data_IF_475112848213
#
_entry.id   IF_475112848213
#
_cell.length_a   1.000
_cell.length_b   1.000
_cell.length_c   1.000
_cell.angle_alpha   90.00
_cell.angle_beta   90.00
_cell.angle_gamma   90.00
#
_symmetry.space_group_name_H-M   'P 1'
#
loop_
_entity.id
_entity.type
_entity.pdbx_description
1 polymer ?
#
# COMPACT_ATOMS: atom_id res chain seq x y z
N UNK A 1 -29.94 -17.60 -7.51
CA UNK A 1 -29.39 -17.51 -6.49
C UNK A 1 -27.58 -17.36 -6.67
N UNK A 2 -26.54 -16.91 -6.67
CA UNK A 2 -25.28 -17.33 -7.17
C UNK A 2 -24.65 -17.22 -5.78
N UNK A 3 -23.73 -18.92 -5.71
CA UNK A 3 -23.54 -18.98 -4.51
C UNK A 3 -21.58 -18.49 -4.70
N UNK A 4 -21.33 -17.51 -4.32
CA UNK A 4 -19.94 -17.22 -3.40
C UNK A 4 -19.25 -17.85 -2.67
N UNK A 5 -18.97 -19.18 -3.30
CA UNK A 5 -17.97 -19.97 -1.84
C UNK A 5 -16.55 -19.51 -2.18
N UNK A 6 -16.05 -19.04 -0.84
CA UNK A 6 -15.22 -18.89 -0.65
C UNK A 6 -14.13 -19.93 0.19
N UNK A 7 -13.28 -20.66 0.22
CA UNK A 7 -12.26 -21.24 0.66
C UNK A 7 -12.67 -21.60 2.42
N UNK A 8 -12.43 -22.76 2.72
CA UNK A 8 -12.69 -23.37 4.29
C UNK A 8 -11.64 -22.25 5.44
N UNK A 9 -12.82 -21.59 5.91
CA UNK A 9 -12.15 -20.88 6.72
C UNK A 9 -12.85 -19.03 7.17
N UNK A 10 -13.16 -18.84 5.93
CA UNK A 10 -14.10 -17.24 5.88
C UNK A 10 -15.63 -16.82 5.67
N UNK A 11 -16.21 -16.08 6.50
CA UNK A 11 -17.12 -15.67 6.24
C UNK A 11 -18.20 -16.03 5.24
N UNK A 12 -19.15 -16.99 4.72
CA UNK A 12 -19.95 -17.25 3.61
C UNK A 12 -20.41 -15.84 3.24
N UNK A 13 -19.81 -15.02 2.07
CA UNK A 13 -20.86 -14.23 1.67
C UNK A 13 -21.66 -14.20 -0.07
N UNK A 14 -22.91 -14.19 0.69
CA UNK A 14 -23.55 -14.41 -1.00
C UNK A 14 -23.62 -13.28 -2.05
N UNK A 15 -23.60 -13.36 -3.09
CA UNK A 15 -23.90 -12.11 -4.17
C UNK A 15 -25.89 -12.60 -4.34
N UNK A 16 -26.26 -11.38 -4.36
CA UNK A 16 -27.72 -11.33 -4.99
C UNK A 16 -27.34 -10.82 -6.30
N UNK A 17 -27.89 -12.28 -7.30
CA UNK A 17 -27.13 -12.29 -8.36
C UNK A 17 -28.80 -11.12 -8.96
N UNK A 18 -29.76 -10.99 -8.47
CA UNK A 18 -30.68 -10.40 -9.13
C UNK A 18 -30.81 -8.84 -8.48
N UNK A 19 -29.28 -7.96 -7.84
CA UNK A 19 -29.25 -7.07 -7.45
C UNK A 19 -28.52 -6.22 -8.75
N UNK A 20 -28.69 -5.18 -8.93
CA UNK A 20 -28.15 -4.03 -9.92
C UNK A 20 -26.90 -3.80 -9.11
N UNK A 21 -26.08 -3.50 -10.40
CA UNK A 21 -24.38 -3.63 -10.19
C UNK A 21 -24.74 -2.23 -10.50
N UNK A 22 -23.92 -1.34 -10.07
CA UNK A 22 -23.79 0.36 -9.96
C UNK A 22 -23.67 0.72 -10.98
N UNK A 23 -22.49 0.61 -11.81
CA UNK A 23 -22.03 0.82 -12.82
C UNK A 23 -22.48 1.23 -13.79
N UNK A 24 -22.94 0.02 -14.20
CA UNK A 24 -23.75 -1.01 -15.68
C UNK A 24 -25.09 -0.80 -15.65
N UNK A 25 -25.73 -0.46 -14.33
CA UNK A 25 -26.97 -0.76 -13.99
C UNK A 25 -27.61 -1.46 -14.50
N UNK A 26 -26.71 -2.93 -14.88
CA UNK A 26 -27.21 -4.62 -15.37
C UNK A 26 -27.41 -5.16 -13.96
N UNK A 27 -28.20 -6.44 -13.99
CA UNK A 27 -28.53 -6.83 -13.04
C UNK A 27 -26.85 -7.70 -13.23
N UNK A 28 -26.33 -8.42 -11.80
CA UNK A 28 -25.09 -8.94 -11.88
C UNK A 28 -25.31 -10.50 -12.54
N UNK A 29 -26.37 -10.87 -12.29
CA UNK A 29 -27.03 -12.83 -13.32
C UNK A 29 -26.23 -12.31 -15.02
N UNK A 30 -27.11 -11.43 -15.23
CA UNK A 30 -26.86 -10.77 -16.44
C UNK A 30 -25.37 -10.53 -17.43
N UNK A 31 -24.69 -9.90 -16.38
CA UNK A 31 -23.53 -9.77 -16.30
C UNK A 31 -22.84 -10.82 -16.62
N UNK A 32 -22.98 -11.72 -15.49
CA UNK A 32 -21.89 -13.30 -15.35
C UNK A 32 -22.65 -13.77 -16.86
N UNK A 33 -24.14 -13.79 -17.24
CA UNK A 33 -24.19 -14.83 -18.40
C UNK A 33 -23.78 -14.11 -19.75
N UNK A 34 -23.74 -12.93 -19.69
CA UNK A 34 -23.03 -12.04 -21.11
C UNK A 34 -21.65 -12.68 -21.12
N UNK A 35 -20.48 -12.77 -20.10
CA UNK A 35 -19.48 -12.73 -19.90
C UNK A 35 -19.88 -14.24 -20.14
N UNK A 36 -19.75 -15.28 -19.60
CA UNK A 36 -19.85 -16.74 -20.39
C UNK A 36 -20.29 -17.20 -21.15
N UNK A 37 -21.16 -16.15 -21.90
CA UNK A 37 -22.05 -16.88 -23.27
C UNK A 37 -20.70 -16.08 -24.16
N UNK A 38 -19.42 -15.29 -23.95
CA UNK A 38 -18.63 -15.10 -25.09
C UNK A 38 -17.46 -15.84 -24.36
N UNK A 39 -17.74 -16.85 -23.67
CA UNK A 39 -16.65 -17.68 -23.33
C UNK A 39 -15.19 -17.20 -22.48
N UNK A 40 -15.89 -16.26 -21.72
CA UNK A 40 -14.59 -15.24 -20.84
C UNK A 40 -15.21 -15.06 -19.42
N UNK A 41 -14.89 -16.11 -18.74
CA UNK A 41 -14.11 -15.33 -16.76
C UNK A 41 -14.62 -14.17 -16.30
N UNK A 42 -15.65 -14.33 -15.65
CA UNK A 42 -16.47 -12.83 -14.95
C UNK A 42 -15.40 -12.92 -13.50
N UNK A 43 -15.44 -11.37 -13.88
CA UNK A 43 -14.58 -10.78 -12.63
C UNK A 43 -15.42 -10.00 -11.42
N UNK A 44 -15.62 -10.46 -10.29
CA UNK A 44 -16.55 -9.30 -9.27
C UNK A 44 -15.17 -8.97 -8.01
N UNK A 45 -15.87 -7.52 -7.64
CA UNK A 45 -14.70 -7.05 -6.43
C UNK A 45 -15.48 -7.07 -5.42
N UNK A 46 -15.24 -7.37 -4.12
CA UNK A 46 -15.65 -7.17 -2.61
C UNK A 46 -14.79 -5.88 -2.17
N UNK A 47 -16.00 -5.01 -1.53
CA UNK A 47 -15.25 -3.55 -1.02
C UNK A 47 -15.54 -4.02 0.38
N UNK A 48 -14.19 -3.91 1.15
CA UNK A 48 -14.56 -3.60 2.42
C UNK A 48 -14.52 -2.02 3.34
N UNK A 49 -15.53 -1.50 3.69
CA UNK A 49 -15.07 -0.10 4.20
C UNK A 49 -14.57 -0.04 5.50
N UNK A 50 -13.83 1.19 6.38
CA UNK A 50 -13.41 0.95 7.74
C UNK A 50 -14.71 1.15 8.36
N UNK A 51 -15.33 2.34 8.02
CA UNK A 51 -16.29 2.68 8.89
C UNK A 51 -17.39 1.25 8.74
N UNK A 52 -17.65 1.05 10.10
CA UNK A 52 -18.53 -0.08 10.00
C UNK A 52 -20.13 0.59 10.08
N UNK A 53 -21.17 -0.08 9.56
CA UNK A 53 -22.29 0.45 9.82
C UNK A 53 -22.77 0.58 10.91
N UNK A 54 -22.99 1.81 10.79
CA UNK A 54 -23.79 2.38 12.58
C UNK A 54 -24.79 1.80 12.91
N UNK A 55 -25.43 0.39 11.79
CA UNK A 55 -26.95 0.40 11.93
C UNK A 55 -27.13 -1.10 12.54
N UNK A 56 -25.73 -1.90 12.27
CA UNK A 56 -26.08 -3.60 11.89
C UNK A 56 -25.06 -4.18 12.93
N UNK A 57 -23.88 -2.90 13.16
CA UNK A 57 -22.66 -3.09 14.04
C UNK A 57 -21.82 -4.80 13.00
N UNK A 58 -22.25 -4.59 12.06
CA UNK A 58 -21.68 -5.84 10.94
C UNK A 58 -20.78 -5.49 10.06
N UNK A 59 -20.02 -5.94 9.37
CA UNK A 59 -19.08 -5.43 8.13
C UNK A 59 -19.71 -5.70 7.19
N UNK A 60 -20.25 -4.37 6.89
CA UNK A 60 -20.91 -4.71 5.40
C UNK A 60 -19.92 -4.62 4.21
N UNK A 61 -20.26 -5.20 3.36
CA UNK A 61 -19.68 -5.86 2.36
C UNK A 61 -20.18 -5.18 1.16
N UNK A 62 -19.30 -4.87 0.07
CA UNK A 62 -20.22 -3.96 -1.32
C UNK A 62 -19.62 -4.92 -2.06
N UNK A 63 -20.70 -5.71 -2.79
CA UNK A 63 -20.28 -6.18 -4.31
C UNK A 63 -20.54 -5.28 -5.80
N UNK A 64 -19.16 -5.80 -6.66
CA UNK A 64 -18.89 -4.66 -7.78
C UNK A 64 -18.63 -5.54 -9.04
N UNK A 65 -18.86 -4.88 -10.07
CA UNK A 65 -18.21 -5.49 -11.05
C UNK A 65 -16.55 -4.87 -10.79
N UNK A 66 -15.70 -6.11 -11.14
CA UNK A 66 -14.38 -5.63 -10.83
C UNK A 66 -13.64 -4.53 -11.70
N UNK A 67 -14.35 -4.80 -13.35
CA UNK A 67 -13.35 -3.99 -14.38
C UNK A 67 -13.85 -2.64 -13.59
N UNK A 68 -15.00 -2.22 -13.54
CA UNK A 68 -15.41 -1.03 -13.38
C UNK A 68 -15.28 -0.54 -11.89
N UNK A 69 -14.98 -1.05 -10.86
CA UNK A 69 -14.68 -0.52 -10.12
C UNK A 69 -13.27 0.01 -9.85
N UNK A 70 -12.34 -1.18 -10.61
CA UNK A 70 -10.90 -0.75 -11.10
C UNK A 70 -10.91 0.46 -11.88
N UNK A 71 -11.84 0.84 -12.74
CA UNK A 71 -11.90 2.28 -13.70
C UNK A 71 -11.92 3.37 -12.59
N UNK A 72 -12.58 3.10 -11.86
CA UNK A 72 -13.08 4.51 -11.38
C UNK A 72 -11.93 4.38 -9.66
N UNK A 73 -11.56 3.37 -9.27
CA UNK A 73 -10.84 3.49 -8.21
C UNK A 73 -9.32 3.46 -8.34
N UNK A 74 -8.46 3.35 -9.47
CA UNK A 74 -7.71 3.60 -9.96
C UNK A 74 -7.37 4.31 -11.18
N UNK A 75 -6.42 4.81 -11.65
CA UNK A 75 -5.55 5.45 -12.97
C UNK A 75 -4.24 5.15 -13.32
N UNK A 76 -4.70 5.26 -14.67
CA UNK A 76 -2.94 5.21 -15.44
C UNK A 76 -2.32 6.46 -15.40
N UNK A 77 -1.07 7.05 -15.06
CA UNK A 77 -0.12 8.12 -15.07
C UNK A 77 1.20 7.16 -16.16
N UNK A 78 1.12 8.43 -17.03
CA UNK A 78 2.19 8.34 -17.98
C UNK A 78 3.11 9.10 -17.84
N UNK A 79 4.30 8.19 -16.80
CA UNK A 79 5.45 9.50 -16.29
C UNK A 79 6.91 8.97 -17.39
N UNK A 80 7.54 9.84 -17.49
CA UNK A 80 8.65 9.12 -18.83
C UNK A 80 9.86 8.33 -17.82
N UNK A 81 9.26 8.03 -16.65
CA UNK A 81 9.90 6.73 -17.03
C UNK A 81 8.69 5.15 -16.96
N UNK A 82 7.66 5.56 -17.80
CA UNK A 82 7.12 4.58 -18.25
C UNK A 82 5.65 4.74 -17.50
N UNK A 83 4.82 3.76 -17.82
CA UNK A 83 3.22 3.54 -17.44
C UNK A 83 3.23 3.29 -16.36
N UNK A 84 2.51 4.22 -15.07
CA UNK A 84 2.23 3.02 -13.81
C UNK A 84 0.83 3.33 -13.80
N UNK A 85 0.06 2.69 -12.60
CA UNK A 85 -1.41 2.89 -11.82
C UNK A 85 -1.03 3.64 -10.64
N UNK A 86 -2.04 4.16 -10.41
CA UNK A 86 -2.30 4.69 -9.39
C UNK A 86 -3.77 4.84 -8.93
N UNK A 87 -3.53 5.03 -7.48
CA UNK A 87 -4.72 5.12 -6.63
C UNK A 87 -5.62 6.37 -7.02
N UNK A 88 -6.45 6.68 -7.47
CA UNK A 88 -6.96 8.09 -7.81
C UNK A 88 -7.99 8.56 -6.51
N UNK A 89 -8.88 7.45 -6.40
CA UNK A 89 -9.94 7.78 -5.27
C UNK A 89 -10.48 6.17 -4.44
N UNK A 90 -9.81 6.10 -3.45
CA UNK A 90 -10.33 4.70 -2.57
C UNK A 90 -11.23 4.91 -1.21
N UNK A 91 -12.27 5.57 -2.34
CA UNK A 91 -13.28 5.81 -1.41
C UNK A 91 -14.54 4.63 -2.32
N UNK A 92 -15.57 4.17 -1.44
CA UNK A 92 -16.33 3.65 -1.86
C UNK A 92 -17.52 4.51 -3.03
N UNK A 93 -17.78 3.83 -3.94
CA UNK A 93 -18.48 4.63 -4.96
C UNK A 93 -19.70 4.98 -5.04
N UNK A 94 -20.87 4.32 -3.58
CA UNK A 94 -22.13 5.18 -3.36
C UNK A 94 -21.75 5.36 -2.34
N UNK A 95 -21.39 5.08 -1.44
CA UNK A 95 -21.64 5.48 0.12
C UNK A 95 -20.20 6.77 0.61
N UNK A 96 -19.50 6.32 -0.82
CA UNK A 96 -18.43 8.02 -0.63
C UNK A 96 -17.32 7.49 1.15
N UNK A 97 -17.69 6.34 2.08
CA UNK A 97 -16.76 5.83 2.79
C UNK A 97 -15.28 5.48 2.58
N UNK A 98 -14.70 5.79 3.33
CA UNK A 98 -13.06 5.14 3.09
C UNK A 98 -12.90 3.44 2.76
N UNK A 99 -11.96 3.64 1.72
CA UNK A 99 -11.77 1.47 1.32
C UNK A 99 -11.30 1.16 2.80
N UNK A 100 -11.27 0.14 3.11
CA UNK A 100 -10.13 -0.65 3.75
C UNK A 100 -9.39 -1.48 3.02
N UNK A 101 -10.18 -2.97 2.04
CA UNK A 101 -9.39 -3.89 1.39
C UNK A 101 -10.42 -4.19 0.18
N UNK A 102 -9.94 -3.91 -0.93
CA UNK A 102 -10.79 -4.73 -2.23
C UNK A 102 -9.86 -5.72 -2.41
N UNK A 103 -11.33 -7.07 -2.27
CA UNK A 103 -10.71 -8.46 -3.27
C UNK A 103 -10.87 -8.92 -3.98
N UNK A 104 -10.63 -9.90 -4.81
CA UNK A 104 -11.11 -10.41 -5.98
C UNK A 104 -11.34 -11.64 -5.96
N UNK A 105 -12.66 -11.34 -7.24
CA UNK A 105 -13.14 -13.05 -7.47
C UNK A 105 -13.12 -12.85 -8.98
N UNK A 106 -13.11 -14.43 -9.78
CA UNK A 106 -13.18 -15.01 -10.53
C UNK A 106 -14.45 -16.05 -10.51
N UNK A 107 -15.25 -15.66 -11.37
CA UNK A 107 -16.87 -16.84 -11.94
C UNK A 107 -15.91 -18.11 -13.19
N UNK A 108 -15.22 -19.03 -13.35
CA UNK A 108 -15.09 -19.45 -14.10
C UNK A 108 -16.31 -19.71 -15.28
N UNK A 109 -16.03 -19.48 -16.61
CA UNK A 109 -16.85 -19.77 -17.48
C UNK A 109 -17.37 -21.29 -17.82
N UNK A 110 -15.95 -21.92 -17.42
CA UNK A 110 -15.87 -23.53 -18.12
C UNK A 110 -16.36 -24.33 -16.60
N UNK A 111 -16.48 -23.64 -15.16
CA UNK A 111 -16.54 -24.91 -13.87
C UNK A 111 -18.04 -24.77 -14.52
N UNK A 112 -18.22 -26.66 -14.17
CA UNK A 112 -19.51 -27.54 -13.63
C UNK A 112 -19.99 -26.95 -12.35
N UNK A 113 -19.13 -25.62 -11.14
CA UNK A 113 -20.22 -25.29 -10.88
C UNK A 113 -20.13 -23.84 -11.36
N UNK A 114 -21.04 -23.25 -12.21
CA UNK A 114 -20.86 -21.76 -12.92
C UNK A 114 -21.17 -20.74 -11.59
N UNK A 115 -21.54 -20.61 -10.86
CA UNK A 115 -21.89 -19.88 -9.20
C UNK A 115 -20.75 -19.61 -8.69
N UNK A 116 -19.66 -20.56 -8.65
CA UNK A 116 -18.91 -20.68 -7.75
C UNK A 116 -17.41 -19.79 -7.91
N UNK A 117 -17.50 -18.39 -7.04
CA UNK A 117 -16.09 -17.26 -7.50
C UNK A 117 -15.25 -17.50 -6.59
N UNK A 118 -14.00 -17.87 -7.27
CA UNK A 118 -12.66 -17.70 -6.65
C UNK A 118 -11.70 -17.04 -6.56
N UNK A 119 -11.47 -16.94 -5.27
CA UNK A 119 -10.30 -15.90 -5.14
C UNK A 119 -9.25 -15.53 -5.73
N UNK A 120 -9.24 -14.49 -6.47
CA UNK A 120 -7.90 -14.48 -6.95
C UNK A 120 -6.75 -13.64 -6.43
N UNK A 121 -7.15 -12.54 -5.60
CA UNK A 121 -6.41 -11.34 -4.62
C UNK A 121 -6.74 -10.39 -4.43
N UNK A 122 -6.58 -9.37 -4.14
CA UNK A 122 -6.74 -8.33 -3.04
C UNK A 122 -6.06 -7.14 -3.99
N UNK A 123 -6.40 -5.63 -3.99
CA UNK A 123 -6.18 -4.44 -4.57
C UNK A 123 -4.35 -3.84 -4.41
N UNK A 124 -3.57 -4.80 -3.40
CA UNK A 124 -2.17 -4.95 -3.39
C UNK A 124 -1.45 -5.90 -4.55
N UNK A 125 -2.08 -6.70 -4.66
CA UNK A 125 -1.55 -7.93 -5.48
C UNK A 125 -2.02 -7.67 -6.93
N UNK A 126 -3.32 -6.54 -7.40
CA UNK A 126 -3.60 -5.89 -8.60
C UNK A 126 -2.74 -4.99 -8.72
N UNK A 127 -2.32 -4.09 -8.06
CA UNK A 127 -1.07 -3.24 -8.58
C UNK A 127 0.24 -3.93 -8.65
N UNK A 128 0.71 -4.73 -8.05
CA UNK A 128 1.92 -5.22 -8.16
C UNK A 128 1.81 -6.29 -9.43
N UNK A 129 0.48 -7.04 -9.81
CA UNK A 129 0.64 -8.24 -10.77
C UNK A 129 0.13 -7.87 -12.41
N UNK A 130 0.90 -7.65 -13.26
CA UNK A 130 0.14 -7.57 -14.53
C UNK A 130 -0.23 -8.71 -15.11
N UNK A 131 -0.09 -9.63 -14.62
CA UNK A 131 -0.71 -10.59 -15.06
C UNK A 131 -2.32 -10.83 -14.79
N UNK A 132 -2.53 -10.58 -13.23
CA UNK A 132 -3.42 -10.32 -12.75
C UNK A 132 -4.94 -8.89 -13.63
N UNK A 133 -3.91 -8.10 -13.63
CA UNK A 133 -4.42 -6.81 -14.58
C UNK A 133 -4.82 -7.05 -16.12
N UNK A 134 -4.43 -7.76 -16.64
CA UNK A 134 -4.02 -8.01 -18.26
C UNK A 134 -5.60 -9.37 -18.39
N UNK A 135 -5.80 -9.98 -17.30
CA UNK A 135 -6.77 -11.28 -16.97
C UNK A 135 -8.56 -10.63 -16.82
N UNK A 136 -8.40 -9.55 -15.97
CA UNK A 136 -9.36 -8.84 -14.90
C UNK A 136 -10.13 -7.68 -16.13
N UNK A 137 -9.07 -7.20 -17.24
CA UNK A 137 -9.59 -5.99 -18.34
C UNK A 137 -9.88 -6.98 -19.54
N UNK A 138 -9.63 -8.38 -20.17
CA UNK A 138 -9.63 -8.85 -21.16
C UNK A 138 -8.67 -8.26 -22.58
N UNK A 139 -7.80 -8.71 -22.35
CA UNK A 139 -6.78 -8.03 -23.63
C UNK A 139 -7.54 -8.27 -25.28
N UNK A 140 -8.35 -7.91 -25.34
CA UNK A 140 -8.82 -7.76 -26.72
C UNK A 140 -8.66 -5.63 -27.20
N UNK A 141 -9.15 -5.13 -26.32
CA UNK A 141 -8.57 -3.58 -26.70
C UNK A 141 -7.71 -2.70 -26.03
N UNK A 142 -6.35 -2.37 -26.98
CA UNK A 142 -5.20 -1.69 -26.49
C UNK A 142 -5.44 -0.35 -25.76
N UNK A 143 -6.70 0.13 -26.11
CA UNK A 143 -7.15 1.33 -25.85
C UNK A 143 -7.78 1.32 -23.79
N UNK A 144 -8.27 -0.07 -23.98
CA UNK A 144 -8.67 -0.33 -22.62
C UNK A 144 -7.69 -0.87 -21.49
N UNK A 145 -6.86 -1.97 -22.21
CA UNK A 145 -5.57 -2.37 -21.74
C UNK A 145 -4.94 -1.35 -20.84
N UNK A 146 -4.92 -1.18 -19.28
CA UNK A 146 -3.94 -1.10 -18.79
C UNK A 146 -2.33 -1.05 -18.65
N UNK A 147 -1.53 -1.55 -20.06
CA UNK A 147 -0.66 -1.62 -20.65
C UNK A 147 0.57 -0.65 -19.70
N UNK A 148 0.62 -1.41 -18.30
CA UNK A 148 2.04 -0.60 -17.68
C UNK A 148 3.60 -0.84 -18.36
N UNK A 149 4.58 -0.42 -18.03
CA UNK A 149 5.82 -0.83 -18.08
C UNK A 149 6.40 -0.54 -16.63
N UNK A 150 6.62 -1.82 -16.20
CA UNK A 150 6.75 -1.57 -14.96
C UNK A 150 8.37 -1.30 -15.21
N UNK A 151 8.99 -0.31 -14.89
CA UNK A 151 10.13 -0.13 -14.14
C UNK A 151 10.15 -0.61 -12.56
N UNK A 152 10.62 -1.70 -12.45
CA UNK A 152 10.80 -3.03 -10.88
C UNK A 152 11.77 -1.56 -10.71
N UNK A 153 11.58 -0.57 -10.20
CA UNK A 153 12.65 -0.24 -8.67
C UNK A 153 12.83 -1.15 -8.10
N UNK A 154 14.05 -1.96 -7.86
CA UNK A 154 14.24 -2.60 -6.93
C UNK A 154 14.33 -1.91 -5.74
N UNK A 155 13.37 -2.46 -4.94
CA UNK A 155 13.64 -1.80 -3.22
C UNK A 155 15.18 -2.42 -3.56
N UNK A 156 16.18 -1.22 -3.37
CA UNK A 156 17.10 -1.78 -2.83
C UNK A 156 17.18 -2.08 -1.57
N UNK A 157 17.30 -2.59 -0.98
CA UNK A 157 17.51 -2.93 0.36
C UNK A 157 18.81 -2.28 0.44
N UNK A 158 18.15 -1.27 1.82
CA UNK A 158 19.71 -0.28 1.80
C UNK A 158 20.56 -1.34 2.44
N UNK A 159 21.79 -1.04 1.13
CA UNK A 159 22.50 -1.66 0.92
C UNK A 159 23.76 -1.42 2.14
N UNK A 160 24.09 -2.86 2.83
CA UNK A 160 24.75 -2.55 4.08
C UNK A 160 25.96 -1.31 4.14
N UNK A 161 26.23 -0.59 3.03
CA UNK A 161 26.91 0.47 2.80
C UNK A 161 26.65 1.23 3.98
N UNK A 162 25.30 1.88 4.50
CA UNK A 162 25.05 3.06 4.80
C UNK A 162 25.20 2.71 6.41
N UNK A 163 25.32 1.27 6.64
CA UNK A 163 25.88 1.13 8.35
C UNK A 163 27.68 1.42 8.39
N UNK A 164 28.30 1.67 7.78
CA UNK A 164 29.75 1.98 7.97
C UNK A 164 29.84 3.17 7.78
N UNK A 165 29.12 4.28 7.14
CA UNK A 165 29.23 5.26 7.04
C UNK A 165 28.77 5.95 8.06
N UNK A 166 27.96 5.64 9.21
CA UNK A 166 27.26 6.04 10.26
C UNK A 166 28.18 5.90 11.44
N UNK A 167 28.52 4.64 11.39
CA UNK A 167 30.15 4.22 12.09
C UNK A 167 30.83 5.48 11.85
N UNK A 168 31.53 5.60 10.74
CA UNK A 168 32.43 6.27 10.64
C UNK A 168 32.06 8.09 11.43
N UNK A 169 31.10 8.25 11.00
CA UNK A 169 30.29 9.61 11.42
C UNK A 169 30.75 9.51 12.88
N UNK A 170 29.72 8.50 13.68
CA UNK A 170 30.02 8.79 15.05
C UNK A 170 31.12 8.53 15.56
N UNK A 171 32.15 7.78 15.14
CA UNK A 171 33.61 7.94 15.70
C UNK A 171 34.54 9.17 15.52
N UNK A 172 34.09 10.06 14.69
CA UNK A 172 34.39 11.30 14.76
C UNK A 172 33.69 12.03 15.31
N UNK A 173 32.59 11.98 15.63
CA UNK A 173 32.06 12.86 16.50
C UNK A 173 32.69 12.71 17.74
N UNK A 174 33.10 11.30 18.51
CA UNK A 174 33.60 10.96 19.78
C UNK A 174 34.85 12.19 20.13
N UNK A 175 35.45 11.30 18.95
CA UNK A 175 37.01 12.23 18.70
C UNK A 175 36.80 13.51 19.10
N UNK A 176 35.80 14.22 18.25
CA UNK A 176 35.69 15.94 18.73
C UNK A 176 35.67 16.07 20.00
N UNK A 177 34.98 15.18 20.76
CA UNK A 177 34.46 15.67 21.95
C UNK A 177 35.26 15.05 22.97
N UNK A 178 36.38 14.11 22.85
CA UNK A 178 37.53 13.76 23.37
C UNK A 178 38.41 15.06 23.59
N UNK A 179 39.14 15.60 22.16
CA UNK A 179 39.27 16.49 21.80
C UNK A 179 39.39 17.46 22.56
N UNK A 180 37.99 18.35 22.85
CA UNK A 180 37.39 18.92 23.48
C UNK A 180 37.13 19.17 24.64
N UNK A 181 37.09 17.80 25.52
CA UNK A 181 37.44 17.52 27.10
C UNK A 181 38.81 17.81 27.17
N UNK A 182 39.71 17.49 26.28
CA UNK A 182 41.28 17.51 26.84
C UNK A 182 41.53 19.27 26.89
N UNK A 183 41.03 19.99 25.57
CA UNK A 183 41.12 21.71 24.96
C UNK A 183 40.60 22.29 26.92
N UNK A 184 39.21 21.28 27.41
CA UNK A 184 39.06 22.24 28.72
C UNK A 184 39.23 21.84 29.75
N UNK A 185 39.97 20.54 30.20
CA UNK A 185 40.96 20.29 31.21
C UNK A 185 42.12 20.95 30.76
N UNK A 186 42.80 21.03 29.90
CA UNK A 186 43.71 22.29 29.92
C UNK A 186 43.66 23.43 30.06
N UNK A 187 42.78 24.18 29.24
CA UNK A 187 42.00 25.49 30.09
C UNK A 187 42.05 25.46 31.12
N UNK A 188 41.25 24.21 32.08
CA UNK A 188 41.07 24.94 33.46
C UNK A 188 42.53 24.56 34.03
N UNK A 189 43.08 23.91 34.10
CA UNK A 189 44.83 23.24 34.59
C UNK A 189 45.38 24.92 34.24
N UNK A 190 45.78 25.17 33.24
CA UNK A 190 46.80 26.64 32.89
C UNK A 190 45.69 27.39 34.05
N UNK A 191 44.40 28.02 34.36
CA UNK A 191 43.73 28.74 34.44
C UNK A 191 44.35 28.34 36.63
N UNK A 192 43.89 27.04 36.80
CA UNK A 192 44.58 27.21 38.18
C UNK A 192 45.70 27.13 39.01
N UNK A 193 46.64 27.11 37.82
CA UNK A 193 48.27 27.44 37.90
C UNK A 193 48.08 29.15 37.96
N UNK A 194 47.30 29.57 37.55
CA UNK A 194 48.02 31.07 37.29
C UNK A 194 47.56 31.63 38.78
N UNK A 195 46.31 31.06 39.36
CA UNK A 195 45.83 31.55 40.48
C UNK A 195 46.67 31.26 42.28
N UNK A 196 48.02 31.01 41.90
CA UNK A 196 49.27 30.31 43.13
C UNK A 196 50.36 31.00 42.42
N UNK A 197 50.60 32.51 42.31
CA UNK A 197 51.90 32.56 42.31
C UNK A 197 51.67 34.37 42.26
N UNK A 198 51.36 34.70 43.77
CA UNK A 198 51.58 36.14 43.84
C UNK A 198 52.25 36.67 44.92
N UNK A 199 53.38 37.67 44.71
CA UNK A 199 54.19 37.71 45.23
C UNK A 199 54.40 38.21 46.74
N UNK A 200 54.85 37.96 47.61
CA UNK A 200 55.08 38.06 49.37
C UNK A 200 55.77 39.61 49.12
N UNK A 201 55.53 40.27 48.98
CA UNK A 201 55.96 42.15 49.59
C UNK A 201 54.78 42.80 50.03
N UNK A 202 55.43 42.88 51.59
CA UNK A 202 55.99 43.69 52.36
C UNK A 202 55.50 43.56 53.71
N UNK A 203 56.63 44.13 54.42
CA UNK A 203 56.54 45.05 55.86
C UNK A 203 55.40 45.45 56.68
N UNK A 204 56.00 45.27 57.98
CA UNK A 204 55.94 45.67 59.21
C UNK A 204 54.41 46.26 60.07
N UNK A 205 54.29 45.97 61.02
CA UNK A 205 54.13 46.81 62.31
C UNK A 205 54.03 45.33 63.49
N UNK A 206 54.53 46.34 64.88
CA UNK A 206 54.58 47.29 66.13
C UNK A 206 56.04 47.21 66.47
#
# INVERSE_FOLDING_TARGET
MAYVLEKTGTTRCALDAAKTEVFTQKKFADLIYDSHARGTDYYLARVHCKEKDSKSGNTVYYCYDAKQLCKYVFEMVITTEGRRIRIKNFKDPVNQKEIAEINFFKLRHDSETPLKAEFIGNHVSFLESNNFRSKLFNQEDPLDALSVNFQFKKIEKITSLKKKKIIDTFALIVILCVIAMVALVGYRSRRGKVAGIGPITEVKKQ
#
